data_IF_514743342049
#
_entry.id   IF_514743342049
#
_cell.length_a   1.000
_cell.length_b   1.000
_cell.length_c   1.000
_cell.angle_alpha   90.00
_cell.angle_beta   90.00
_cell.angle_gamma   90.00
#
_symmetry.space_group_name_H-M   'P 1'
#
loop_
_entity.id
_entity.type
_entity.pdbx_description
1 polymer ?
#
# COMPACT_ATOMS: atom_id res chain seq x y z
N UNK A 1 -11.19 -8.18 -21.99
CA UNK A 1 -10.34 -9.75 -21.76
C UNK A 1 -11.32 -10.77 -23.03
N UNK A 2 -12.63 -10.64 -22.39
CA UNK A 2 -13.36 -12.01 -23.42
C UNK A 2 -12.84 -12.14 -24.78
N UNK A 3 -12.56 -11.60 -25.59
CA UNK A 3 -12.15 -11.91 -26.94
C UNK A 3 -10.96 -12.83 -26.98
N UNK A 4 -10.06 -13.34 -26.25
CA UNK A 4 -8.82 -14.28 -26.47
C UNK A 4 -9.79 -15.40 -25.77
N UNK A 5 -10.73 -15.58 -24.90
CA UNK A 5 -10.87 -16.32 -24.53
C UNK A 5 -10.64 -18.49 -25.43
N UNK A 6 -10.93 -17.83 -26.46
CA UNK A 6 -10.85 -18.81 -27.39
C UNK A 6 -9.29 -19.63 -27.65
N UNK A 7 -8.30 -18.43 -27.32
CA UNK A 7 -7.15 -18.70 -27.28
C UNK A 7 -6.18 -19.38 -26.62
N UNK A 8 -5.65 -20.72 -26.86
CA UNK A 8 -4.77 -21.73 -26.09
C UNK A 8 -4.19 -21.23 -24.94
N UNK A 9 -3.05 -20.02 -25.45
CA UNK A 9 -2.30 -19.25 -24.51
C UNK A 9 -2.10 -17.91 -24.99
N UNK A 10 -1.59 -16.95 -24.64
CA UNK A 10 -1.79 -15.64 -24.62
C UNK A 10 -0.57 -15.04 -23.61
N UNK A 11 0.44 -14.08 -24.01
CA UNK A 11 0.51 -12.93 -23.31
C UNK A 11 0.03 -11.69 -23.32
N UNK A 12 -0.69 -10.86 -22.11
CA UNK A 12 -0.62 -9.74 -22.31
C UNK A 12 0.17 -8.93 -21.86
N UNK A 13 0.84 -7.18 -21.64
CA UNK A 13 1.24 -6.50 -21.51
C UNK A 13 0.26 -5.32 -20.76
N UNK A 14 0.31 -5.14 -19.44
CA UNK A 14 -0.31 -3.90 -19.13
C UNK A 14 0.65 -2.99 -19.06
N UNK A 15 -0.10 -1.63 -19.07
CA UNK A 15 0.54 -0.49 -19.38
C UNK A 15 0.03 -0.28 -17.97
N UNK A 16 0.65 0.31 -16.81
CA UNK A 16 0.32 1.25 -15.92
C UNK A 16 1.26 1.14 -14.58
N UNK A 17 -0.03 1.42 -13.15
CA UNK A 17 0.83 0.47 -11.84
C UNK A 17 0.31 -0.06 -11.36
N UNK A 18 0.42 -0.64 -10.44
CA UNK A 18 -0.57 -1.74 -9.19
C UNK A 18 -1.51 -1.76 -9.36
N UNK A 19 -2.36 -1.31 -9.54
CA UNK A 19 -3.76 -0.54 -9.34
C UNK A 19 -4.28 -1.02 -10.73
N UNK A 20 -3.89 -0.83 -11.53
CA UNK A 20 -4.31 -1.09 -13.14
C UNK A 20 -3.72 -2.74 -13.36
N UNK A 21 -2.70 -2.84 -13.19
CA UNK A 21 -2.70 -4.69 -13.08
C UNK A 21 -3.43 -5.29 -12.25
N UNK A 22 -3.97 -4.89 -10.77
CA UNK A 22 -4.76 -5.64 -10.32
C UNK A 22 -6.31 -5.66 -10.57
N UNK A 23 -6.51 -4.52 -11.41
CA UNK A 23 -8.12 -4.26 -12.15
C UNK A 23 -7.78 -5.86 -13.37
N UNK A 24 -7.07 -5.98 -14.27
CA UNK A 24 -6.61 -6.39 -14.90
C UNK A 24 -6.62 -7.90 -14.59
N UNK A 25 -6.00 -8.02 -13.46
CA UNK A 25 -5.87 -9.37 -12.53
C UNK A 25 -6.88 -10.35 -12.10
N UNK A 26 -8.27 -8.94 -11.63
CA UNK A 26 -9.40 -9.18 -11.34
C UNK A 26 -10.12 -9.69 -12.65
N UNK A 27 -10.22 -9.05 -13.50
CA UNK A 27 -11.05 -9.65 -14.84
C UNK A 27 -10.53 -11.08 -15.17
N UNK A 28 -9.33 -11.37 -14.97
CA UNK A 28 -8.38 -12.54 -15.85
C UNK A 28 -8.78 -13.21 -15.40
N UNK A 29 -9.40 -13.40 -13.84
CA UNK A 29 -10.04 -14.09 -12.64
C UNK A 29 -11.66 -14.52 -12.87
N UNK A 30 -12.36 -13.16 -12.92
CA UNK A 30 -13.73 -13.16 -13.34
C UNK A 30 -14.04 -14.26 -14.56
N UNK A 31 -12.99 -13.91 -15.28
CA UNK A 31 -13.18 -15.07 -16.65
C UNK A 31 -12.74 -16.10 -16.61
N UNK A 32 -11.94 -16.89 -15.80
CA UNK A 32 -11.37 -17.86 -15.76
C UNK A 32 -10.13 -18.31 -16.28
N UNK A 33 -9.23 -17.04 -16.55
CA UNK A 33 -8.30 -17.41 -17.38
C UNK A 33 -7.17 -17.38 -17.06
N UNK A 34 -6.35 -17.45 -15.94
CA UNK A 34 -5.54 -17.49 -15.25
C UNK A 34 -4.38 -18.94 -15.66
N UNK A 35 -5.20 -20.00 -16.43
CA UNK A 35 -4.02 -20.84 -16.75
C UNK A 35 -3.46 -20.56 -18.28
N UNK A 36 -4.57 -19.63 -18.86
CA UNK A 36 -4.21 -19.50 -20.42
C UNK A 36 -3.24 -18.13 -20.66
N UNK A 37 -3.77 -16.85 -19.72
CA UNK A 37 -3.21 -15.57 -19.59
C UNK A 37 -1.58 -15.77 -18.84
N UNK A 38 -0.56 -15.22 -19.85
CA UNK A 38 0.60 -14.26 -19.11
C UNK A 38 0.41 -13.02 -19.07
N UNK A 39 0.81 -12.31 -18.04
CA UNK A 39 0.95 -10.89 -17.97
C UNK A 39 2.41 -10.27 -17.65
N UNK A 40 2.74 -9.86 -18.07
CA UNK A 40 3.70 -8.79 -18.17
C UNK A 40 3.30 -7.29 -17.82
N UNK A 41 4.19 -6.75 -17.25
CA UNK A 41 4.37 -4.79 -16.55
C UNK A 41 4.90 -3.96 -17.29
N UNK A 42 4.59 -2.98 -18.12
CA UNK A 42 5.01 -2.09 -18.54
C UNK A 42 4.81 -0.61 -17.42
N UNK A 43 5.97 -0.99 -16.31
CA UNK A 43 6.04 0.05 -15.17
C UNK A 43 5.55 1.68 -15.70
N UNK A 44 4.60 2.40 -15.82
CA UNK A 44 4.10 3.80 -15.80
C UNK A 44 3.21 4.28 -15.13
N UNK A 45 3.17 3.79 -13.86
CA UNK A 45 2.38 4.72 -12.77
C UNK A 45 3.67 4.88 -11.88
N UNK A 46 2.86 5.48 -10.28
CA UNK A 46 3.53 5.91 -9.28
C UNK A 46 3.96 4.81 -8.16
N UNK A 47 3.10 3.86 -8.13
CA UNK A 47 3.16 2.42 -7.37
C UNK A 47 3.42 1.13 -8.56
N UNK A 48 4.69 0.68 -8.44
CA UNK A 48 5.38 -0.25 -9.51
C UNK A 48 5.88 -1.60 -8.95
N UNK A 49 4.96 -2.20 -8.26
CA UNK A 49 6.04 -3.14 -6.70
C UNK A 49 5.54 -4.24 -7.60
N UNK A 50 4.79 -4.55 -8.00
CA UNK A 50 4.58 -5.76 -9.12
C UNK A 50 5.43 -5.61 -10.28
N UNK A 51 5.77 -4.63 -11.01
CA UNK A 51 6.79 -4.82 -11.84
C UNK A 51 8.51 -5.34 -11.10
N UNK A 52 8.59 -4.15 -10.42
CA UNK A 52 9.96 -4.73 -9.26
C UNK A 52 10.25 -5.94 -9.26
N UNK A 53 8.78 -6.57 -8.29
CA UNK A 53 9.00 -7.96 -7.67
C UNK A 53 9.43 -8.48 -9.06
N UNK A 54 8.12 -8.88 -9.89
CA UNK A 54 8.25 -9.60 -11.05
C UNK A 54 9.53 -9.51 -11.82
N UNK A 55 10.46 -8.49 -11.55
CA UNK A 55 11.57 -7.87 -13.07
C UNK A 55 11.30 -7.50 -14.10
N UNK A 56 10.66 -6.62 -13.70
CA UNK A 56 9.79 -5.83 -15.20
C UNK A 56 10.61 -4.39 -14.86
N UNK A 57 11.39 -4.01 -13.73
CA UNK A 57 11.79 -2.42 -13.06
C UNK A 57 10.86 -1.84 -12.82
N UNK A 58 11.43 -0.43 -12.45
CA UNK A 58 11.01 0.42 -11.43
C UNK A 58 9.98 1.52 -12.19
N UNK A 59 10.68 2.05 -13.40
CA UNK A 59 9.45 3.00 -14.19
C UNK A 59 10.29 2.87 -15.72
N UNK A 60 9.61 2.96 -17.01
CA UNK A 60 9.78 3.21 -17.96
C UNK A 60 9.66 4.93 -18.15
N UNK A 61 10.71 5.55 -18.85
CA UNK A 61 10.50 6.50 -19.07
C UNK A 61 11.45 6.78 -20.14
N UNK A 62 11.60 6.54 -20.90
CA UNK A 62 11.87 6.47 -22.54
C UNK A 62 11.69 5.34 -23.61
N UNK A 63 11.19 5.90 -24.83
CA UNK A 63 10.09 4.92 -25.64
C UNK A 63 11.13 3.81 -25.71
N UNK A 64 12.41 3.88 -25.78
CA UNK A 64 13.74 3.49 -26.28
C UNK A 64 13.44 1.89 -25.81
N UNK A 65 12.66 2.36 -24.80
CA UNK A 65 13.42 1.00 -23.64
C UNK A 65 11.44 0.14 -23.93
N UNK A 66 10.23 0.71 -24.48
CA UNK A 66 9.21 -0.07 -25.09
C UNK A 66 9.58 -1.73 -25.95
N UNK A 67 10.62 -1.68 -26.78
CA UNK A 67 11.09 -2.35 -27.67
C UNK A 67 11.92 -3.71 -26.98
N UNK A 68 12.74 -2.64 -26.20
CA UNK A 68 13.31 -3.63 -25.32
C UNK A 68 12.76 -4.52 -24.63
N UNK A 69 11.59 -4.08 -23.70
CA UNK A 69 10.58 -4.66 -22.71
C UNK A 69 9.53 -5.94 -23.78
N UNK A 70 9.24 -5.08 -24.83
CA UNK A 70 8.68 -6.12 -26.00
C UNK A 70 9.42 -7.45 -25.97
N UNK A 71 10.43 -7.38 -26.62
CA UNK A 71 11.04 -8.86 -27.12
C UNK A 71 11.61 -9.42 -25.49
N UNK A 72 12.07 -8.50 -24.21
CA UNK A 72 11.73 -9.26 -23.15
C UNK A 72 10.27 -10.27 -22.80
N UNK A 73 9.18 -9.58 -22.76
CA UNK A 73 7.95 -10.01 -22.85
C UNK A 73 7.65 -11.33 -23.48
N UNK A 74 8.15 -11.60 -25.02
CA UNK A 74 8.59 -12.48 -25.89
C UNK A 74 8.86 -13.93 -25.43
N UNK A 75 10.33 -13.27 -24.86
CA UNK A 75 11.08 -14.18 -24.24
C UNK A 75 10.67 -15.12 -22.50
N UNK A 76 10.10 -13.74 -21.58
CA UNK A 76 10.08 -13.86 -20.38
C UNK A 76 9.64 -15.18 -20.14
N UNK A 77 10.21 -15.95 -19.09
CA UNK A 77 9.91 -17.13 -18.11
C UNK A 77 8.66 -16.81 -17.09
N UNK A 78 7.68 -17.63 -17.09
CA UNK A 78 6.26 -17.09 -15.94
C UNK A 78 6.16 -17.50 -14.77
N UNK A 79 6.09 -16.97 -13.62
CA UNK A 79 6.04 -17.35 -12.27
C UNK A 79 4.78 -17.26 -11.93
N UNK A 80 4.22 -18.07 -11.22
CA UNK A 80 2.78 -18.20 -10.42
C UNK A 80 2.91 -16.99 -9.36
N UNK A 81 1.82 -16.31 -9.24
CA UNK A 81 1.76 -14.83 -8.14
C UNK A 81 0.59 -15.23 -7.51
N UNK A 82 0.81 -15.48 -6.26
CA UNK A 82 -0.05 -15.71 -4.90
C UNK A 82 -1.17 -14.46 -4.94
N UNK A 83 -2.43 -14.52 -4.90
CA UNK A 83 -3.75 -13.75 -4.75
C UNK A 83 -4.27 -14.11 -3.72
N UNK A 84 -4.12 -12.77 -2.88
CA UNK A 84 -5.21 -12.93 -1.69
C UNK A 84 -6.32 -12.38 -1.38
N UNK A 85 -7.21 -12.84 -1.04
CA UNK A 85 -8.67 -12.13 -0.60
C UNK A 85 -8.40 -11.81 0.46
N UNK A 86 -8.66 -10.50 1.44
CA UNK A 86 -8.18 -10.31 2.78
C UNK A 86 -9.94 -9.49 3.00
N UNK A 87 -10.69 -10.18 3.82
CA UNK A 87 -11.50 -9.29 4.40
C UNK A 87 -11.71 -8.87 5.73
N UNK A 88 -11.64 -7.46 6.18
CA UNK A 88 -11.78 -6.97 7.40
C UNK A 88 -12.87 -6.78 7.93
N UNK A 89 -13.38 -7.05 9.20
CA UNK A 89 -14.33 -6.94 10.02
C UNK A 89 -13.92 -5.72 11.06
N UNK A 90 -14.59 -4.56 11.54
CA UNK A 90 -14.10 -3.73 12.41
C UNK A 90 -15.56 -4.09 13.30
N UNK A 91 -14.90 -5.05 14.60
CA UNK A 91 -15.83 -5.43 15.71
C UNK A 91 -16.64 -4.43 16.21
N UNK A 92 -17.93 -4.72 16.36
CA UNK A 92 -18.85 -3.46 16.92
C UNK A 92 -17.84 -3.07 18.38
N UNK A 93 -17.51 -1.92 18.45
CA UNK A 93 -17.04 -1.31 19.81
C UNK A 93 -17.57 -1.83 21.03
N UNK A 94 -17.82 -3.17 21.31
CA UNK A 94 -18.02 -3.29 22.81
C UNK A 94 -17.93 -2.02 23.65
N UNK A 95 -19.23 -1.65 23.79
CA UNK A 95 -19.72 -0.93 24.80
C UNK A 95 -19.15 -1.90 26.23
N UNK A 96 -17.88 -1.39 26.96
CA UNK A 96 -17.36 -2.51 27.96
C UNK A 96 -18.50 -3.05 28.67
N UNK A 97 -18.32 -4.24 29.30
CA UNK A 97 -19.47 -5.05 29.86
C UNK A 97 -19.65 -4.33 30.85
N UNK A 98 -20.98 -3.64 31.09
CA UNK A 98 -21.28 -2.97 32.03
C UNK A 98 -20.80 -3.00 33.50
N UNK A 99 -19.45 -2.55 34.02
CA UNK A 99 -18.93 -2.97 35.06
C UNK A 99 -19.14 -2.54 36.47
N UNK A 100 -19.79 -3.73 37.13
CA UNK A 100 -20.11 -3.60 38.57
C UNK A 100 -18.82 -2.38 38.93
N UNK A 101 -19.30 -1.25 39.12
CA UNK A 101 -18.61 0.35 39.62
C UNK A 101 -17.43 -0.03 40.59
N UNK A 102 -16.20 -0.34 39.66
CA UNK A 102 -14.94 -0.02 40.20
C UNK A 102 -14.26 1.31 39.37
N UNK A 103 -14.70 2.63 40.00
CA UNK A 103 -14.43 3.57 39.57
C UNK A 103 -12.79 4.06 39.77
N UNK A 104 -11.99 3.64 39.24
CA UNK A 104 -10.44 4.55 39.41
C UNK A 104 -9.55 4.13 37.79
N UNK A 105 -10.03 3.37 37.03
CA UNK A 105 -8.95 2.89 35.86
C UNK A 105 -9.27 4.22 34.64
N UNK A 106 -10.30 4.42 33.99
CA UNK A 106 -10.13 5.06 32.63
C UNK A 106 -9.98 6.52 32.75
N UNK A 107 -10.56 6.88 33.99
CA UNK A 107 -10.00 8.82 33.75
C UNK A 107 -8.90 9.21 33.92
N UNK A 108 -8.01 7.69 34.76
CA UNK A 108 -6.36 7.91 34.66
C UNK A 108 -5.77 8.07 33.70
N UNK A 109 -6.02 7.32 32.74
CA UNK A 109 -5.52 6.85 31.40
C UNK A 109 -5.42 8.16 30.04
N UNK A 110 -7.40 8.80 30.32
CA UNK A 110 -7.42 9.59 29.43
C UNK A 110 -7.14 11.07 29.97
N UNK A 111 -6.69 10.90 31.07
CA UNK A 111 -5.90 12.44 32.14
C UNK A 111 -4.52 12.48 31.49
N UNK A 112 -3.80 11.18 31.65
CA UNK A 112 -2.85 11.38 31.21
C UNK A 112 -2.20 11.67 30.03
N UNK A 113 -2.93 10.89 28.75
CA UNK A 113 -2.93 11.88 27.47
C UNK A 113 -3.34 12.86 27.23
N UNK A 114 -4.20 13.47 27.81
CA UNK A 114 -4.11 14.74 28.17
C UNK A 114 -3.33 16.10 28.47
N UNK A 115 -2.54 15.41 29.31
CA UNK A 115 -1.63 15.94 30.53
C UNK A 115 -0.59 15.69 29.63
N UNK A 116 -0.15 14.89 28.90
CA UNK A 116 0.94 14.80 27.84
C UNK A 116 1.01 15.59 26.74
N UNK A 117 -0.59 15.88 26.23
CA UNK A 117 -0.70 16.71 24.90
C UNK A 117 -0.56 18.18 25.33
N UNK A 118 -0.61 18.53 26.20
CA UNK A 118 -0.31 19.47 27.48
C UNK A 118 0.72 20.00 27.04
N UNK A 119 1.56 19.14 27.76
CA UNK A 119 3.40 19.16 28.08
C UNK A 119 3.82 19.52 26.80
N UNK A 120 3.25 18.83 25.48
CA UNK A 120 4.33 18.75 23.98
C UNK A 120 3.95 20.55 23.42
N UNK A 121 2.32 20.73 23.48
CA UNK A 121 2.26 21.98 22.98
C UNK A 121 2.71 22.78 24.02
N UNK A 122 3.22 23.12 25.42
CA UNK A 122 3.56 23.53 26.22
C UNK A 122 5.51 23.81 25.97
N UNK A 123 6.04 22.70 25.74
CA UNK A 123 7.31 22.38 24.59
C UNK A 123 7.33 23.08 23.60
N UNK A 124 7.12 22.95 22.57
CA UNK A 124 6.65 23.56 21.41
C UNK A 124 6.60 24.77 21.35
N UNK A 125 5.87 25.59 22.18
CA UNK A 125 5.89 26.96 22.48
C UNK A 125 7.26 27.88 22.60
N UNK A 126 7.33 27.02 23.91
CA UNK A 126 8.78 27.85 24.73
C UNK A 126 9.66 27.67 23.50
N UNK A 127 10.12 26.70 22.88
CA UNK A 127 11.28 26.41 21.66
C UNK A 127 10.57 28.27 20.17
N UNK A 128 9.24 28.09 20.23
CA UNK A 128 9.03 29.21 19.15
C UNK A 128 9.16 30.06 19.52
N UNK A 129 8.80 30.73 20.79
CA UNK A 129 8.53 31.93 21.64
C UNK A 129 10.03 32.43 22.37
N UNK A 130 10.79 31.28 22.55
CA UNK A 130 12.12 31.94 23.04
C UNK A 130 13.24 32.16 22.52
N UNK A 131 13.82 33.31 22.45
CA UNK A 131 15.38 33.56 21.94
C UNK A 131 16.69 33.08 22.45
N UNK A 132 16.52 32.40 23.72
CA UNK A 132 17.23 32.09 24.61
C UNK A 132 17.73 30.41 24.07
N UNK A 133 18.91 30.12 23.36
CA UNK A 133 19.35 28.88 22.96
C UNK A 133 19.15 28.10 23.98
N UNK A 134 19.78 28.30 25.37
CA UNK A 134 19.13 27.09 26.50
C UNK A 134 17.93 26.71 27.00
N UNK A 135 17.27 27.66 26.64
CA UNK A 135 15.67 27.69 26.88
C UNK A 135 15.44 26.59 25.92
N UNK A 136 15.60 26.91 24.30
CA UNK A 136 15.67 25.84 23.47
C UNK A 136 15.84 24.73 23.30
N UNK A 137 17.02 24.07 23.81
CA UNK A 137 17.90 22.95 24.19
C UNK A 137 16.66 22.27 25.15
N UNK A 138 16.77 22.95 26.36
CA UNK A 138 16.09 21.90 27.55
C UNK A 138 14.81 22.01 27.34
N UNK A 139 14.01 22.23 26.29
CA UNK A 139 12.63 22.04 26.12
C UNK A 139 12.38 20.95 24.93
N UNK A 140 13.59 20.59 24.04
CA UNK A 140 13.41 19.58 23.06
C UNK A 140 14.34 18.18 23.37
N UNK A 141 14.50 18.27 24.69
CA UNK A 141 14.95 17.01 25.48
C UNK A 141 13.78 16.32 25.76
#
# INVERSE_FOLDING_TARGET
LRLFQKFSTFRILVCGGDGSVGWVLSEIDALGLHKQCQLGVLPLGTGNDLARVLGWGSLCDDDTQLLQILEKLERATTKMLDRWSVLTYEAPKQSPPALKEEEDGDSNIQAQISHYADSVAFHLAKILESDKHSVVISSAK
#
